data_IF_430451786830
#
_entry.id   IF_430451786830
#
_cell.length_a   1.000
_cell.length_b   1.000
_cell.length_c   1.000
_cell.angle_alpha   90.00
_cell.angle_beta   90.00
_cell.angle_gamma   90.00
#
_symmetry.space_group_name_H-M   'P 1'
#
loop_
_entity.id
_entity.type
_entity.pdbx_description
1 polymer ?
#
# COMPACT_ATOMS: atom_id res chain seq x y z
N UNK A 1 9.92 1.18 59.59
CA UNK A 1 8.53 1.29 59.20
C UNK A 1 7.91 2.70 59.35
N UNK A 2 8.25 3.47 58.74
CA UNK A 2 7.31 4.96 58.74
C UNK A 2 7.43 5.31 57.32
N UNK A 3 6.16 5.50 56.49
CA UNK A 3 6.36 6.16 55.35
C UNK A 3 4.59 6.18 54.56
N UNK A 4 3.67 5.91 55.82
CA UNK A 4 2.65 5.87 55.87
C UNK A 4 1.16 7.30 56.06
N UNK A 5 2.33 8.39 56.79
CA UNK A 5 1.29 9.21 57.51
C UNK A 5 1.61 10.74 56.25
N UNK A 6 1.91 10.43 55.65
CA UNK A 6 2.20 12.04 54.50
C UNK A 6 0.90 11.95 53.85
N UNK A 7 0.55 11.04 53.16
CA UNK A 7 -0.06 11.16 52.19
C UNK A 7 -1.90 11.91 52.39
N UNK A 8 -1.96 11.43 53.55
CA UNK A 8 -3.63 11.85 53.56
C UNK A 8 -3.69 13.53 53.45
N UNK A 9 -3.04 14.07 53.78
CA UNK A 9 -3.14 15.78 53.86
C UNK A 9 -2.78 15.91 52.56
N UNK A 10 -2.10 15.87 51.73
CA UNK A 10 -1.90 16.57 50.32
C UNK A 10 -3.32 15.94 49.38
N UNK A 11 -3.16 14.49 49.70
CA UNK A 11 -4.64 13.96 48.79
C UNK A 11 -5.61 15.05 49.06
N UNK A 12 -5.90 15.29 50.37
CA UNK A 12 -7.53 16.33 50.42
C UNK A 12 -7.18 17.49 50.31
N UNK A 13 -6.44 18.28 49.96
CA UNK A 13 -6.17 19.41 49.86
C UNK A 13 -5.47 20.07 47.78
N UNK A 14 -5.37 18.55 47.58
CA UNK A 14 -5.42 18.74 46.39
C UNK A 14 -5.31 17.99 45.56
N UNK A 15 -6.83 17.52 45.89
CA UNK A 15 -7.61 16.12 44.96
C UNK A 15 -7.64 16.72 43.73
N UNK A 16 -8.65 17.79 43.90
CA UNK A 16 -8.91 18.27 42.19
C UNK A 16 -7.89 18.86 41.18
N UNK A 17 -6.49 18.68 41.51
CA UNK A 17 -5.53 18.90 40.84
C UNK A 17 -4.92 17.50 40.67
N UNK A 18 -4.90 16.88 41.57
CA UNK A 18 -4.55 15.21 41.14
C UNK A 18 -5.47 14.40 39.44
N UNK A 19 -6.87 14.85 39.73
CA UNK A 19 -7.95 14.85 38.81
C UNK A 19 -7.31 15.32 37.60
N UNK A 20 -7.02 16.54 37.73
CA UNK A 20 -6.59 17.35 36.21
C UNK A 20 -5.17 16.85 35.58
N UNK A 21 -4.60 16.46 36.84
CA UNK A 21 -3.16 15.91 36.22
C UNK A 21 -3.59 14.27 35.83
N UNK A 22 -4.08 13.92 36.28
CA UNK A 22 -4.45 11.96 35.95
C UNK A 22 -5.00 12.72 34.52
N UNK A 23 -6.12 13.39 34.38
CA UNK A 23 -7.17 13.17 32.98
C UNK A 23 -6.10 14.25 31.92
N UNK A 24 -4.82 14.55 32.14
CA UNK A 24 -4.38 15.02 31.57
C UNK A 24 -3.16 14.06 30.97
N UNK A 25 -2.31 13.14 31.44
CA UNK A 25 -1.66 12.01 31.30
C UNK A 25 -2.53 10.82 30.56
N UNK A 26 -3.71 10.53 31.09
CA UNK A 26 -4.97 9.63 30.34
C UNK A 26 -5.35 10.43 28.67
N UNK A 27 -5.25 11.91 28.79
CA UNK A 27 -5.54 12.25 27.34
C UNK A 27 -4.49 12.55 26.45
N UNK A 28 -3.08 12.76 26.94
CA UNK A 28 -1.95 12.35 26.36
C UNK A 28 -1.96 11.37 25.95
N UNK A 29 -2.15 10.46 26.40
CA UNK A 29 -1.47 9.00 25.97
C UNK A 29 -2.33 8.71 24.81
N UNK A 30 -3.79 8.62 24.97
CA UNK A 30 -5.01 8.88 23.83
C UNK A 30 -4.45 9.19 22.65
N UNK A 31 -3.73 10.61 22.46
CA UNK A 31 -3.35 11.20 21.46
C UNK A 31 -2.40 10.92 21.33
N UNK A 32 -1.10 10.47 22.03
CA UNK A 32 0.00 9.70 21.68
C UNK A 32 -0.29 8.39 20.53
N UNK A 33 -1.52 7.53 21.41
CA UNK A 33 -1.57 6.16 20.99
C UNK A 33 -2.33 6.20 19.17
N UNK A 34 -3.83 7.56 19.36
CA UNK A 34 -4.05 7.77 18.40
C UNK A 34 -3.28 8.34 16.90
N UNK A 35 -1.88 9.07 17.40
CA UNK A 35 -0.90 9.51 16.40
C UNK A 35 -0.20 8.33 16.00
N UNK A 36 0.21 7.55 16.60
CA UNK A 36 1.01 5.94 16.09
C UNK A 36 0.15 5.62 15.08
N UNK A 37 -1.09 5.30 15.10
CA UNK A 37 -2.35 4.63 14.17
C UNK A 37 -2.44 5.96 13.18
N UNK A 38 -2.50 7.16 13.10
CA UNK A 38 -2.29 7.56 12.17
C UNK A 38 -0.94 8.18 11.16
N UNK A 39 -0.19 8.14 11.86
CA UNK A 39 1.31 8.38 11.21
C UNK A 39 1.77 6.75 11.11
N UNK A 40 1.16 5.78 11.46
CA UNK A 40 1.95 4.42 10.41
C UNK A 40 0.44 3.78 10.25
N UNK A 41 -0.24 4.47 9.47
CA UNK A 41 -0.57 4.03 8.21
C UNK A 41 0.60 4.16 7.60
N UNK A 42 1.54 3.58 7.64
CA UNK A 42 2.04 2.88 6.22
C UNK A 42 1.31 3.19 5.11
N UNK A 43 2.18 3.85 4.03
CA UNK A 43 2.20 3.89 2.76
C UNK A 43 2.04 2.52 2.44
N UNK A 44 1.57 1.44 2.56
CA UNK A 44 1.33 0.23 3.10
C UNK A 44 2.21 -0.85 1.41
N UNK A 45 3.18 0.09 0.61
CA UNK A 45 3.83 -0.48 -0.06
C UNK A 45 4.81 0.28 -0.81
N UNK A 46 6.03 0.21 -0.18
CA UNK A 46 7.15 0.94 -1.15
C UNK A 46 6.64 1.50 -2.38
N UNK A 47 6.63 2.68 -2.82
CA UNK A 47 6.68 3.65 -4.23
C UNK A 47 7.86 2.98 -4.61
N UNK A 48 7.72 1.97 -5.69
CA UNK A 48 8.83 1.76 -6.68
C UNK A 48 8.77 1.93 -8.04
N UNK A 49 9.56 1.86 -8.60
CA UNK A 49 9.83 2.19 -9.97
C UNK A 49 10.11 1.06 -10.40
N UNK A 50 9.03 0.36 -11.68
CA UNK A 50 9.80 -0.46 -12.41
C UNK A 50 9.73 -0.41 -13.76
N UNK A 51 11.26 -0.42 -14.59
CA UNK A 51 11.43 -0.11 -15.66
C UNK A 51 10.81 -1.21 -16.29
N UNK A 52 10.09 -1.21 -17.63
CA UNK A 52 9.60 -2.68 -18.26
C UNK A 52 9.27 -2.53 -19.92
N UNK A 53 8.72 -3.49 -20.52
CA UNK A 53 7.76 -3.38 -21.54
C UNK A 53 6.36 -3.32 -21.05
N UNK A 54 5.69 -2.84 -21.84
CA UNK A 54 4.53 -2.88 -21.49
C UNK A 54 3.69 -3.94 -22.29
N UNK A 55 3.42 -4.78 -21.89
CA UNK A 55 2.92 -5.79 -22.34
C UNK A 55 1.93 -6.72 -21.78
N UNK A 56 1.26 -8.14 -22.72
CA UNK A 56 -0.10 -8.87 -22.73
C UNK A 56 0.33 -9.58 -21.18
N UNK A 57 -0.38 -10.01 -20.32
CA UNK A 57 -0.45 -10.58 -18.94
C UNK A 57 -0.56 -12.06 -19.17
N UNK A 58 0.41 -13.07 -18.93
CA UNK A 58 0.49 -14.92 -19.54
C UNK A 58 -0.39 -15.31 -18.74
N UNK A 59 -1.47 -16.34 -18.77
CA UNK A 59 -2.34 -17.03 -18.18
C UNK A 59 -1.66 -18.22 -17.39
N UNK A 60 -2.01 -18.56 -16.00
CA UNK A 60 -1.68 -19.08 -15.64
C UNK A 60 -1.78 -20.62 -16.35
N UNK A 61 -2.94 -21.05 -16.80
CA UNK A 61 -3.55 -22.04 -17.70
C UNK A 61 -3.34 -21.87 -19.23
N UNK A 62 -2.57 -22.83 -20.01
CA UNK A 62 -2.96 -21.94 -21.41
C UNK A 62 -4.58 -22.84 -22.11
N UNK A 63 -5.09 -22.57 -21.41
CA UNK A 63 -6.56 -22.46 -21.80
C UNK A 63 -6.71 -22.89 -23.29
N UNK A 64 -6.88 -23.55 -24.23
CA UNK A 64 -6.94 -24.07 -25.49
C UNK A 64 -8.36 -23.09 -26.15
N UNK A 65 -8.35 -21.90 -25.64
CA UNK A 65 -9.05 -20.50 -26.15
C UNK A 65 -8.54 -19.57 -25.95
N UNK A 66 -7.68 -19.60 -26.79
CA UNK A 66 -6.88 -18.13 -27.57
C UNK A 66 -8.26 -17.34 -28.04
N UNK A 67 -9.27 -17.96 -27.82
CA UNK A 67 -10.66 -17.56 -28.72
C UNK A 67 -11.64 -16.47 -27.91
N UNK A 68 -11.72 -16.29 -26.70
CA UNK A 68 -12.67 -16.06 -25.59
C UNK A 68 -11.95 -14.09 -25.03
N UNK A 69 -10.70 -14.54 -25.06
CA UNK A 69 -10.32 -13.13 -24.63
C UNK A 69 -10.11 -12.37 -25.85
N UNK A 70 -11.20 -11.65 -26.14
CA UNK A 70 -11.02 -9.89 -27.30
C UNK A 70 -10.28 -9.30 -27.07
N UNK A 71 -9.85 -8.47 -25.51
CA UNK A 71 -9.00 -7.84 -25.00
C UNK A 71 -8.42 -8.42 -23.64
N UNK A 72 -6.93 -8.32 -24.59
CA UNK A 72 -5.35 -8.21 -23.80
C UNK A 72 -5.72 -7.70 -22.76
N UNK A 73 -5.16 -8.14 -21.72
CA UNK A 73 -5.14 -7.76 -20.09
C UNK A 73 -3.99 -7.34 -20.12
N UNK A 74 -3.50 -6.19 -19.62
CA UNK A 74 -1.87 -5.11 -20.17
C UNK A 74 -1.55 -5.03 -18.55
N UNK A 75 -0.31 -5.42 -18.83
CA UNK A 75 0.57 -5.39 -17.70
C UNK A 75 2.10 -4.85 -18.08
N UNK A 76 2.88 -4.88 -16.90
CA UNK A 76 4.59 -4.33 -17.34
C UNK A 76 5.13 -5.81 -17.18
N UNK A 77 6.19 -6.43 -18.50
CA UNK A 77 7.64 -7.14 -18.63
C UNK A 77 8.38 -6.32 -17.54
N UNK A 78 9.38 -6.70 -16.56
CA UNK A 78 9.79 -6.00 -16.16
C UNK A 78 11.71 -6.56 -16.49
N UNK A 79 12.12 -5.15 -17.20
CA UNK A 79 13.68 -5.27 -17.85
C UNK A 79 14.72 -6.02 -16.53
N UNK A 80 14.24 -5.95 -15.40
CA UNK A 80 15.34 -6.57 -14.52
C UNK A 80 15.57 -7.72 -13.99
N UNK A 81 14.53 -8.52 -14.28
CA UNK A 81 13.74 -9.84 -13.29
C UNK A 81 12.96 -10.88 -14.21
N UNK A 82 12.80 -10.17 -15.49
CA UNK A 82 12.01 -10.43 -16.67
C UNK A 82 10.57 -10.72 -16.60
N UNK A 83 9.99 -10.70 -14.74
CA UNK A 83 8.80 -11.13 -14.22
C UNK A 83 7.53 -10.18 -14.51
N UNK A 84 6.85 -10.97 -15.01
CA UNK A 84 5.03 -9.99 -15.26
C UNK A 84 4.92 -9.57 -14.33
N UNK A 85 4.05 -8.13 -13.99
CA UNK A 85 3.41 -7.44 -13.03
C UNK A 85 1.95 -7.01 -13.62
N UNK A 86 0.95 -7.31 -12.88
CA UNK A 86 -0.26 -6.54 -13.62
C UNK A 86 -0.35 -4.98 -13.23
N UNK A 87 -0.79 -4.40 -14.33
CA UNK A 87 -0.52 -2.88 -13.97
C UNK A 87 -2.53 -2.42 -13.72
N UNK A 88 -2.39 -1.79 -12.31
CA UNK A 88 -3.51 -1.28 -11.63
C UNK A 88 -3.70 0.31 -12.23
N UNK A 89 -4.30 0.42 -13.05
CA UNK A 89 -4.77 1.79 -13.75
C UNK A 89 -5.76 2.57 -12.82
N UNK A 90 -6.48 1.97 -12.06
CA UNK A 90 -7.81 2.36 -11.68
C UNK A 90 -7.45 3.76 -10.66
N UNK A 91 -6.34 4.12 -10.18
CA UNK A 91 -5.08 5.44 -9.97
C UNK A 91 -4.86 6.22 -10.56
N UNK A 92 -4.31 6.01 -11.57
CA UNK A 92 -3.64 7.07 -12.37
C UNK A 92 -4.11 8.34 -12.88
N UNK A 93 -3.67 9.22 -11.68
CA UNK A 93 -3.74 10.83 -12.09
C UNK A 93 -3.01 11.51 -13.31
N UNK A 94 -2.04 11.02 -13.48
CA UNK A 94 -1.25 11.53 -14.81
C UNK A 94 -0.89 10.14 -15.82
N UNK A 95 -1.88 10.01 -16.80
CA UNK A 95 -1.60 8.93 -17.77
C UNK A 95 -1.53 10.02 -18.44
N UNK A 96 0.19 9.64 -19.67
CA UNK A 96 0.17 9.68 -20.63
C UNK A 96 -0.47 8.50 -21.69
N UNK A 97 -1.56 8.95 -22.09
CA UNK A 97 -2.60 7.62 -22.59
C UNK A 97 -3.17 6.91 -24.09
N UNK A 98 -1.35 6.99 -24.30
CA UNK A 98 -1.13 6.56 -25.71
C UNK A 98 0.00 5.81 -25.85
N UNK A 99 0.18 4.63 -24.71
CA UNK A 99 0.64 3.80 -24.29
C UNK A 99 0.36 2.34 -25.37
N UNK A 100 1.05 2.26 -26.13
CA UNK A 100 1.20 1.05 -27.37
C UNK A 100 1.98 -0.15 -26.29
N UNK A 101 1.31 -1.29 -26.99
CA UNK A 101 2.08 -2.93 -26.48
C UNK A 101 3.31 -2.77 -26.99
N UNK A 102 4.55 -3.24 -26.23
CA UNK A 102 5.81 -2.94 -26.72
C UNK A 102 6.47 -1.90 -26.16
N UNK A 103 6.03 -0.79 -25.84
CA UNK A 103 6.24 0.39 -25.89
C UNK A 103 7.17 0.17 -24.41
N UNK A 104 8.26 0.51 -24.07
CA UNK A 104 9.46 0.66 -23.45
C UNK A 104 8.76 1.89 -22.08
N UNK A 105 8.56 1.52 -20.98
CA UNK A 105 7.83 2.31 -19.46
C UNK A 105 8.36 2.02 -18.27
N UNK A 106 8.05 3.20 -17.90
CA UNK A 106 8.92 3.07 -16.27
C UNK A 106 7.28 3.35 -15.37
N UNK A 107 6.86 2.79 -14.63
CA UNK A 107 5.65 3.11 -14.24
C UNK A 107 6.51 3.04 -12.68
N UNK A 108 6.06 3.96 -12.06
CA UNK A 108 5.93 4.68 -10.85
C UNK A 108 4.76 3.90 -9.41
N UNK A 109 4.82 3.21 -8.29
CA UNK A 109 3.44 2.89 -8.33
C UNK A 109 3.97 2.03 -6.61
N UNK A 110 2.99 1.44 -5.86
CA UNK A 110 2.81 0.68 -4.71
C UNK A 110 2.44 -0.75 -5.53
N UNK A 111 3.64 -1.41 -5.22
CA UNK A 111 4.01 -3.08 -5.40
C UNK A 111 2.87 -4.21 -4.15
N UNK A 112 1.95 -4.42 -4.47
CA UNK A 112 1.39 -5.24 -3.73
C UNK A 112 1.14 -6.77 -4.51
N UNK A 113 2.29 -7.84 -2.96
CA UNK A 113 1.69 -9.25 -3.79
C UNK A 113 0.17 -9.95 -4.43
N UNK A 114 0.61 -10.73 -5.36
CA UNK A 114 -0.82 -10.96 -5.63
C UNK A 114 -2.11 -11.86 -4.25
N UNK A 115 -1.30 -12.32 -3.50
CA UNK A 115 -1.77 -13.32 -2.03
C UNK A 115 -2.45 -11.72 -1.11
N UNK A 116 -2.29 -10.79 -1.61
CA UNK A 116 -2.76 -9.61 -0.51
C UNK A 116 -3.94 -9.02 -1.03
N UNK A 117 -3.90 -9.78 -2.34
CA UNK A 117 -5.60 -9.03 -3.21
C UNK A 117 -6.46 -10.15 -3.33
N UNK A 118 -7.26 -10.36 -2.63
CA UNK A 118 -8.27 -12.01 -2.17
C UNK A 118 -9.54 -11.10 -3.46
N UNK A 119 -9.48 -12.03 -4.48
CA UNK A 119 -10.92 -12.12 -5.10
C UNK A 119 -10.01 -11.17 -6.36
N UNK A 120 -9.07 -10.87 -6.65
CA UNK A 120 -8.59 -10.07 -7.83
C UNK A 120 -8.50 -10.64 -9.38
N UNK A 121 -8.91 -10.01 -10.36
CA UNK A 121 -9.16 -10.16 -11.66
C UNK A 121 -7.99 -11.05 -12.00
N UNK A 122 -6.66 -10.40 -11.90
CA UNK A 122 -5.22 -11.03 -11.79
C UNK A 122 -5.19 -12.70 -11.65
N UNK A 123 -6.14 -13.21 -10.16
CA UNK A 123 -5.59 -14.67 -10.19
C UNK A 123 -5.57 -15.65 -11.42
N UNK A 124 -6.13 -15.40 -13.01
CA UNK A 124 -6.06 -15.99 -13.70
C UNK A 124 -4.64 -15.81 -14.25
N UNK A 125 -4.01 -15.00 -14.12
CA UNK A 125 -2.56 -14.96 -15.05
C UNK A 125 -1.16 -15.00 -13.83
N UNK A 126 -0.54 -15.40 -14.74
CA UNK A 126 0.95 -16.16 -14.03
C UNK A 126 1.87 -14.40 -13.91
N UNK A 127 1.93 -13.84 -12.87
CA UNK A 127 2.23 -12.14 -12.51
C UNK A 127 3.20 -12.31 -10.74
N UNK A 128 3.95 -11.58 -10.53
CA UNK A 128 4.78 -11.76 -9.46
C UNK A 128 3.91 -10.76 -8.55
N UNK A 129 3.07 -10.09 -8.87
CA UNK A 129 2.23 -8.61 -8.39
C UNK A 129 1.70 -7.73 -9.05
N UNK A 130 0.44 -7.13 -8.51
CA UNK A 130 -0.18 -6.16 -8.86
C UNK A 130 0.64 -4.82 -8.35
N UNK A 131 0.77 -3.60 -9.16
CA UNK A 131 1.22 -2.69 -9.57
C UNK A 131 0.27 -1.55 -8.95
N UNK A 132 0.08 -0.87 -8.16
CA UNK A 132 -0.79 -0.01 -8.22
C UNK A 132 -0.51 1.58 -8.79
N UNK A 133 -0.80 1.78 -10.41
CA UNK A 133 0.19 2.88 -10.51
C UNK A 133 -0.32 3.72 -10.21
N UNK A 134 0.60 5.19 -9.77
CA UNK A 134 0.20 6.60 -9.59
C UNK A 134 0.99 7.35 -11.18
N UNK A 135 2.06 7.35 -11.89
CA UNK A 135 2.85 7.52 -12.82
C UNK A 135 3.04 6.68 -13.93
N UNK A 136 3.07 7.07 -14.80
CA UNK A 136 3.21 5.97 -16.00
C UNK A 136 4.10 7.22 -17.00
N UNK A 137 5.21 6.56 -17.37
CA UNK A 137 6.13 7.51 -18.30
C UNK A 137 6.92 6.49 -19.58
N UNK A 138 6.49 6.60 -20.44
CA UNK A 138 7.46 5.84 -21.97
C UNK A 138 8.64 6.49 -21.66
N UNK A 139 9.95 5.53 -21.26
CA UNK A 139 10.79 5.98 -22.01
C UNK A 139 11.70 5.24 -23.30
N UNK A 140 12.01 6.13 -24.36
CA UNK A 140 11.75 6.13 -25.57
C UNK A 140 13.07 5.40 -25.92
#
# INVERSE_FOLDING_TARGET
MTNEFENGSFVRRNGIWLVVLAALVVFGFLLFKGYDKVVNQEIDGKMETITGSFTCLPLKVPVEVEEELEDCVLGVKSRADGLYYALDVSKIQDANSDLKVEDTIAVTGIIKPETEVPNSQWSAFSIAGIIQANTVLRTR
#
